data_IF_846041826918
#
_entry.id   IF_846041826918
#
_cell.length_a   1.000
_cell.length_b   1.000
_cell.length_c   1.000
_cell.angle_alpha   90.00
_cell.angle_beta   90.00
_cell.angle_gamma   90.00
#
_symmetry.space_group_name_H-M   'P 1'
#
loop_
_entity.id
_entity.type
_entity.pdbx_description
1 polymer ?
#
# COMPACT_ATOMS: atom_id res chain seq x y z
N UNK A 1 -11.20 -29.36 11.78
CA UNK A 1 -10.30 -28.05 12.06
C UNK A 1 -11.10 -27.12 10.75
N UNK A 2 -11.08 -26.19 11.24
CA UNK A 2 -11.68 -24.63 10.34
C UNK A 2 -10.79 -24.19 9.50
N UNK A 3 -10.84 -23.75 8.83
CA UNK A 3 -9.84 -23.39 7.17
C UNK A 3 -9.04 -22.75 8.15
N UNK A 4 -8.93 -21.81 8.82
CA UNK A 4 -7.93 -20.85 9.35
C UNK A 4 -7.31 -21.82 10.26
N UNK A 5 -7.08 -22.74 11.15
CA UNK A 5 -6.64 -23.24 12.22
C UNK A 5 -5.79 -23.82 10.78
N UNK A 6 -6.39 -24.70 10.05
CA UNK A 6 -5.43 -25.37 9.04
C UNK A 6 -4.38 -24.77 8.70
N UNK A 7 -4.88 -23.67 8.16
CA UNK A 7 -3.42 -22.63 7.42
C UNK A 7 -2.29 -22.32 8.97
N UNK A 8 -2.97 -22.09 10.08
CA UNK A 8 -1.75 -21.61 11.14
C UNK A 8 -1.15 -23.47 11.52
N UNK A 9 -1.68 -24.38 11.17
CA UNK A 9 -1.01 -25.32 11.29
C UNK A 9 0.21 -26.03 9.84
N UNK A 10 -0.42 -25.73 8.83
CA UNK A 10 0.65 -25.83 7.34
C UNK A 10 1.36 -25.10 7.17
N UNK A 11 1.75 -23.70 7.56
CA UNK A 11 2.28 -22.76 8.03
C UNK A 11 3.45 -22.13 8.95
N UNK A 12 3.99 -23.51 9.72
CA UNK A 12 4.60 -23.84 10.74
C UNK A 12 5.75 -24.50 9.96
N UNK A 13 7.10 -24.34 10.98
CA UNK A 13 8.17 -25.08 9.95
C UNK A 13 8.70 -26.05 9.89
N UNK A 14 7.94 -27.33 10.17
CA UNK A 14 8.55 -28.91 9.93
C UNK A 14 7.79 -28.94 8.78
N UNK A 15 6.06 -28.00 7.97
CA UNK A 15 5.21 -28.19 6.70
C UNK A 15 6.02 -27.64 5.60
N UNK A 16 7.17 -26.69 5.90
CA UNK A 16 7.49 -25.58 5.19
C UNK A 16 7.93 -26.16 3.71
N UNK A 17 8.02 -25.98 2.54
CA UNK A 17 8.73 -26.55 1.65
C UNK A 17 10.02 -25.57 1.70
N UNK A 18 11.08 -26.20 1.12
CA UNK A 18 12.53 -25.13 0.70
C UNK A 18 12.33 -24.34 -0.04
N UNK A 19 12.57 -23.28 0.79
CA UNK A 19 12.55 -21.70 -0.11
C UNK A 19 13.32 -21.57 -1.43
N UNK A 20 12.66 -20.97 -2.38
CA UNK A 20 13.23 -20.86 -3.49
C UNK A 20 14.45 -20.04 -3.03
N UNK A 21 14.52 -19.33 -2.57
CA UNK A 21 15.84 -18.57 -2.16
C UNK A 21 17.22 -19.54 -1.89
N UNK A 22 16.77 -21.01 -1.18
CA UNK A 22 17.88 -22.08 -0.64
C UNK A 22 18.12 -22.46 -2.33
N UNK A 23 17.42 -22.96 -2.81
CA UNK A 23 17.32 -23.28 -4.24
C UNK A 23 18.07 -22.42 -5.09
N UNK A 24 18.69 -21.46 -4.75
CA UNK A 24 19.36 -20.77 -5.66
C UNK A 24 18.62 -19.92 -7.11
N UNK A 25 17.17 -20.06 -7.07
CA UNK A 25 16.33 -19.64 -7.82
C UNK A 25 16.78 -17.63 -7.38
N UNK A 26 16.64 -16.97 -8.50
CA UNK A 26 16.81 -15.84 -8.51
C UNK A 26 16.05 -14.99 -7.68
N UNK A 27 16.27 -14.18 -7.46
CA UNK A 27 15.25 -12.94 -6.27
C UNK A 27 14.23 -12.16 -7.35
N UNK A 28 13.13 -12.25 -7.25
CA UNK A 28 12.45 -11.52 -7.80
C UNK A 28 12.62 -10.31 -7.87
N UNK A 29 11.65 -9.31 -9.34
CA UNK A 29 12.37 -8.02 -9.09
C UNK A 29 11.38 -7.50 -7.88
N UNK A 30 12.55 -5.82 -7.39
CA UNK A 30 12.22 -5.41 -6.21
C UNK A 30 10.74 -4.33 -6.30
N UNK A 31 10.24 -3.97 -7.58
CA UNK A 31 8.89 -3.24 -8.02
C UNK A 31 8.76 -4.26 -9.29
N UNK A 32 7.45 -3.55 -9.55
CA UNK A 32 7.09 -3.91 -11.04
C UNK A 32 7.56 -2.61 -11.36
N UNK A 33 7.85 -2.97 -13.20
CA UNK A 33 8.10 -2.15 -13.92
C UNK A 33 6.61 -0.93 -14.39
N UNK A 34 7.54 -0.01 -14.58
CA UNK A 34 6.73 1.12 -14.93
C UNK A 34 6.62 1.13 -16.58
N UNK A 35 5.41 0.79 -16.90
CA UNK A 35 5.22 0.91 -18.08
C UNK A 35 5.83 1.89 -19.07
N UNK A 36 6.70 1.82 -19.97
CA UNK A 36 7.55 3.23 -21.02
C UNK A 36 6.30 3.86 -21.58
N UNK A 37 5.16 3.78 -21.87
CA UNK A 37 4.26 4.64 -21.94
C UNK A 37 3.63 5.68 -21.40
N UNK A 38 3.52 5.18 -19.73
CA UNK A 38 3.27 5.82 -18.51
C UNK A 38 3.46 7.23 -18.69
N UNK A 39 2.03 7.80 -18.38
CA UNK A 39 2.10 9.80 -18.13
C UNK A 39 2.91 9.74 -16.83
N UNK A 40 3.62 10.20 -16.62
CA UNK A 40 4.71 10.20 -15.15
C UNK A 40 4.22 11.63 -14.74
N UNK A 41 3.93 11.20 -13.04
CA UNK A 41 3.90 12.28 -12.26
C UNK A 41 4.90 12.52 -11.39
N UNK A 42 5.99 13.30 -11.50
CA UNK A 42 6.64 13.17 -10.69
C UNK A 42 6.24 13.90 -9.52
N UNK A 43 6.25 13.03 -7.97
CA UNK A 43 6.05 13.32 -6.70
C UNK A 43 7.07 14.83 -6.10
N UNK A 44 6.80 15.64 -5.39
CA UNK A 44 7.69 16.38 -4.79
C UNK A 44 8.91 15.96 -3.92
N UNK A 45 10.26 16.15 -3.52
CA UNK A 45 11.42 15.37 -3.56
C UNK A 45 11.22 15.32 -1.61
N UNK A 46 10.57 14.07 -1.18
CA UNK A 46 10.29 14.17 0.44
C UNK A 46 11.56 14.61 1.46
N UNK A 47 13.13 14.73 0.77
CA UNK A 47 14.10 15.94 1.83
C UNK A 47 13.89 16.96 1.42
N UNK A 48 12.59 17.76 0.72
CA UNK A 48 11.96 19.00 0.17
C UNK A 48 10.92 19.14 0.93
N UNK A 49 10.08 18.99 1.00
CA UNK A 49 8.86 19.24 1.62
C UNK A 49 9.40 19.73 2.89
N UNK A 50 8.39 20.45 3.40
CA UNK A 50 7.89 20.47 4.58
C UNK A 50 6.84 20.58 5.43
N UNK A 51 7.24 19.42 6.18
CA UNK A 51 5.68 19.19 7.06
C UNK A 51 5.83 19.27 8.22
N UNK A 52 4.90 19.81 9.09
CA UNK A 52 5.07 20.30 10.24
C UNK A 52 5.78 18.90 11.03
N UNK A 53 6.95 19.47 12.23
CA UNK A 53 6.80 18.37 13.35
C UNK A 53 5.96 17.54 13.93
N UNK A 54 5.95 16.35 13.90
CA UNK A 54 5.30 16.06 15.42
C UNK A 54 5.53 15.03 16.32
N UNK A 55 5.56 14.98 16.70
CA UNK A 55 5.81 14.12 18.62
C UNK A 55 5.24 13.01 18.03
N UNK A 56 5.66 11.58 18.14
CA UNK A 56 5.27 10.47 17.64
C UNK A 56 4.42 9.78 19.16
N UNK A 57 4.93 10.28 19.92
CA UNK A 57 3.67 9.87 21.32
C UNK A 57 2.63 10.38 21.34
N UNK A 58 2.33 11.76 20.68
CA UNK A 58 1.23 12.82 20.40
C UNK A 58 0.51 11.95 19.38
N UNK A 59 0.95 11.78 18.24
CA UNK A 59 0.63 10.90 17.15
C UNK A 59 -0.35 9.96 17.42
N UNK A 60 0.78 9.20 18.64
CA UNK A 60 -0.11 7.69 18.86
C UNK A 60 -1.22 7.62 19.47
N UNK A 61 -1.16 8.76 20.47
CA UNK A 61 -2.21 9.47 21.49
C UNK A 61 -3.54 9.87 20.58
N UNK A 62 -3.14 10.71 19.68
CA UNK A 62 -4.12 11.25 19.25
C UNK A 62 -4.85 10.87 17.93
N UNK A 63 -4.10 10.16 17.24
CA UNK A 63 -4.45 9.40 16.07
C UNK A 63 -5.80 8.39 16.19
N UNK A 64 -7.01 8.62 15.37
CA UNK A 64 -7.97 7.83 15.31
C UNK A 64 -8.65 7.60 14.20
N UNK A 65 -9.22 6.79 14.18
CA UNK A 65 -10.38 6.01 13.16
C UNK A 65 -11.20 7.25 12.32
N UNK A 66 -11.13 7.92 11.28
CA UNK A 66 -11.92 9.24 10.67
C UNK A 66 -12.33 8.04 9.45
N UNK A 67 -13.88 8.31 9.26
CA UNK A 67 -14.60 8.08 8.11
C UNK A 67 -15.23 9.04 7.70
N UNK A 68 -15.38 10.43 8.26
CA UNK A 68 -16.19 11.45 7.43
C UNK A 68 -14.80 12.58 7.24
N UNK A 69 -15.09 12.92 6.35
CA UNK A 69 -13.35 13.70 5.71
C UNK A 69 -14.17 15.19 4.95
N UNK A 70 -13.26 15.97 5.26
CA UNK A 70 -13.96 17.93 4.74
C UNK A 70 -13.90 17.26 3.36
N UNK A 71 -14.44 18.14 2.40
CA UNK A 71 -14.24 18.59 1.13
C UNK A 71 -12.66 19.30 0.69
N UNK A 72 -12.09 19.79 1.58
CA UNK A 72 -10.56 20.02 1.35
C UNK A 72 -9.77 18.92 0.72
N UNK A 73 -8.95 19.58 -0.36
CA UNK A 73 -7.92 18.87 -1.11
C UNK A 73 -6.99 17.57 -0.09
N UNK A 74 -5.98 17.08 -0.77
CA UNK A 74 -4.37 16.97 -0.31
C UNK A 74 -3.97 17.40 -1.13
N UNK A 75 -2.74 18.54 -0.53
CA UNK A 75 -1.80 18.80 -1.89
C UNK A 75 -0.70 17.30 -2.40
N UNK A 76 -0.37 18.10 -3.28
CA UNK A 76 0.81 16.84 -3.97
C UNK A 76 1.75 16.47 -3.23
N UNK A 77 2.22 17.86 -2.31
CA UNK A 77 3.74 17.60 -0.98
C UNK A 77 3.03 16.38 0.00
N UNK A 78 1.72 16.57 0.69
CA UNK A 78 1.23 15.68 1.35
C UNK A 78 0.64 14.39 0.88
N UNK A 79 0.50 14.17 -0.40
CA UNK A 79 0.61 13.00 -1.13
C UNK A 79 1.62 12.28 -1.03
N UNK A 80 2.80 12.78 -1.45
CA UNK A 80 4.32 12.70 -1.64
C UNK A 80 4.74 12.09 -0.13
N UNK A 81 4.65 12.95 0.95
CA UNK A 81 4.69 12.24 2.36
C UNK A 81 4.35 11.22 2.98
N UNK A 82 3.26 10.84 2.38
CA UNK A 82 2.41 9.77 2.76
C UNK A 82 3.04 8.87 2.05
N UNK A 83 2.88 8.77 1.04
CA UNK A 83 3.94 7.66 0.20
C UNK A 83 4.92 7.51 0.65
N UNK A 84 5.79 9.22 0.69
CA UNK A 84 7.42 8.31 1.36
C UNK A 84 6.96 7.57 2.79
N UNK A 85 6.21 7.95 4.14
CA UNK A 85 6.51 7.66 4.70
C UNK A 85 5.86 6.04 4.93
N UNK A 86 4.71 5.29 4.59
CA UNK A 86 4.30 4.19 3.80
C UNK A 86 5.21 3.26 3.22
N UNK A 87 6.05 3.35 2.11
CA UNK A 87 6.36 2.58 1.19
C UNK A 87 7.89 3.44 0.48
N UNK A 88 8.39 4.58 0.95
CA UNK A 88 9.90 5.58 0.52
C UNK A 88 10.92 4.44 0.57
N UNK A 89 11.58 4.37 -0.31
CA UNK A 89 13.01 3.49 -0.32
C UNK A 89 14.32 4.70 0.28
N UNK A 90 14.70 4.37 1.02
CA UNK A 90 16.32 5.09 1.89
C UNK A 90 17.07 4.88 1.33
N UNK A 91 17.37 3.57 0.42
CA UNK A 91 18.32 3.11 -0.05
C UNK A 91 18.32 1.99 -0.60
N UNK A 92 19.14 1.68 -2.33
CA UNK A 92 19.44 0.10 -2.87
C UNK A 92 20.59 -0.12 -2.40
N UNK A 93 20.40 -1.74 -1.83
CA UNK A 93 21.87 -2.03 -1.02
C UNK A 93 22.14 -2.88 -2.44
N UNK A 94 23.75 -3.06 -2.32
CA UNK A 94 24.63 -4.07 -3.51
C UNK A 94 24.14 -5.40 -3.73
N UNK A 95 23.51 -5.62 -2.69
CA UNK A 95 22.50 -7.04 -2.84
C UNK A 95 21.15 -6.62 -3.18
N UNK A 96 20.54 -6.61 -4.30
CA UNK A 96 19.03 -5.87 -4.46
C UNK A 96 18.03 -6.12 -3.71
N UNK A 97 18.47 -5.25 -2.54
CA UNK A 97 17.04 -5.25 -1.34
C UNK A 97 16.84 -3.90 -1.51
N UNK A 98 15.80 -3.15 -0.64
CA UNK A 98 15.44 -1.95 -0.57
C UNK A 98 15.67 -1.49 0.69
N UNK A 99 16.00 -0.93 1.60
CA UNK A 99 15.51 -0.42 3.12
C UNK A 99 14.38 0.97 2.96
N UNK A 100 13.75 0.62 3.09
CA UNK A 100 12.33 1.27 3.02
C UNK A 100 12.38 1.63 4.70
N UNK A 101 11.24 2.98 4.63
CA UNK A 101 10.51 3.63 5.86
C UNK A 101 9.69 2.61 6.57
N UNK A 102 8.92 1.79 6.63
CA UNK A 102 8.52 0.88 6.99
C UNK A 102 9.68 -0.53 6.69
N UNK A 103 9.42 -1.65 8.30
CA UNK A 103 10.04 -2.75 7.78
C UNK A 103 9.05 -3.51 7.59
N UNK A 104 10.01 -4.89 6.54
CA UNK A 104 9.41 -5.60 6.50
C UNK A 104 10.01 -6.84 6.50
N UNK A 105 9.47 -8.23 6.52
CA UNK A 105 10.12 -9.59 6.84
C UNK A 105 11.04 -10.14 5.65
N UNK A 106 12.58 -9.95 6.03
CA UNK A 106 13.80 -10.39 5.39
C UNK A 106 13.77 -9.12 4.07
N UNK A 107 13.03 -7.73 4.42
CA UNK A 107 13.47 -6.66 3.81
C UNK A 107 12.88 -7.02 1.78
N UNK A 108 11.61 -8.02 2.13
CA UNK A 108 10.78 -8.33 0.92
C UNK A 108 10.32 -7.41 0.52
N UNK A 109 9.54 -6.59 0.90
CA UNK A 109 8.84 -5.08 0.57
C UNK A 109 7.87 -5.80 -0.34
N UNK A 110 7.18 -6.63 -0.36
CA UNK A 110 6.12 -7.27 -1.59
C UNK A 110 4.68 -6.45 -1.62
N UNK A 111 4.68 -5.45 -1.38
CA UNK A 111 3.66 -4.31 -1.89
C UNK A 111 3.99 -3.32 -2.85
N UNK A 112 3.34 -3.61 -3.63
CA UNK A 112 2.83 -2.15 -4.80
C UNK A 112 1.51 -1.69 -4.20
N UNK A 113 1.68 0.21 -4.82
CA UNK A 113 0.55 0.53 -4.36
C UNK A 113 -0.27 0.95 -5.08
N UNK A 114 -1.03 0.81 -5.14
CA UNK A 114 -2.15 2.06 -5.54
C UNK A 114 -3.55 2.74 -4.93
N UNK A 115 -3.80 3.97 -5.43
CA UNK A 115 -4.19 5.18 -5.15
C UNK A 115 -5.49 5.85 -6.06
N UNK A 116 -6.56 5.17 -5.63
CA UNK A 116 -7.92 5.70 -6.10
C UNK A 116 -7.50 7.39 -5.36
N UNK A 117 -7.41 8.60 -6.39
CA UNK A 117 -7.60 9.97 -5.81
C UNK A 117 -8.71 9.94 -6.46
N UNK A 118 -9.28 10.84 -5.30
CA UNK A 118 -10.91 11.48 -5.66
C UNK A 118 -10.19 12.96 -5.53
N UNK A 119 -9.84 13.15 -4.76
CA UNK A 119 -9.58 14.97 -4.48
C UNK A 119 -7.92 15.54 -4.34
N UNK A 120 -7.26 15.29 -4.85
CA UNK A 120 -5.78 15.72 -4.70
C UNK A 120 -5.20 16.50 -5.71
N UNK A 121 -4.55 18.06 -5.06
CA UNK A 121 -4.56 19.00 -5.64
C UNK A 121 -5.09 19.26 -6.93
N UNK A 122 -4.52 19.46 -8.41
CA UNK A 122 -4.92 19.40 -9.71
C UNK A 122 -4.90 18.13 -10.68
N UNK A 123 -5.11 16.97 -9.64
CA UNK A 123 -4.70 15.50 -10.12
C UNK A 123 -6.06 15.17 -10.83
N UNK A 124 -6.19 14.66 -11.94
CA UNK A 124 -7.12 14.34 -12.12
C UNK A 124 -8.07 12.93 -11.35
N UNK A 125 -9.28 13.00 -10.86
CA UNK A 125 -9.30 11.76 -10.38
C UNK A 125 -9.18 9.96 -10.84
N UNK A 126 -8.77 9.21 -10.57
CA UNK A 126 -8.90 8.19 -11.43
C UNK A 126 -8.20 6.98 -10.27
N UNK A 127 -7.11 5.85 -10.81
CA UNK A 127 -6.94 4.81 -10.34
C UNK A 127 -5.51 5.24 -10.89
N UNK A 128 -3.75 5.18 -9.88
CA UNK A 128 -3.05 5.84 -9.68
C UNK A 128 -2.29 4.58 -9.41
N UNK A 129 -0.86 4.06 -10.15
CA UNK A 129 0.09 3.02 -8.89
C UNK A 129 1.29 4.20 -8.64
N UNK A 130 1.42 3.71 -7.77
CA UNK A 130 3.32 4.40 -6.86
C UNK A 130 4.00 3.58 -7.18
N UNK A 131 5.41 3.57 -7.76
CA UNK A 131 6.47 3.40 -8.21
C UNK A 131 7.58 4.38 -7.04
N UNK A 132 7.77 3.56 -5.48
CA UNK A 132 8.48 3.86 -4.90
C UNK A 132 9.88 3.79 -4.68
N UNK A 133 10.54 3.18 -5.90
CA UNK A 133 11.72 3.30 -6.20
C UNK A 133 12.42 4.32 -7.13
N UNK A 134 11.37 5.04 -7.66
CA UNK A 134 11.24 6.34 -8.75
C UNK A 134 10.51 7.48 -8.06
N UNK A 135 9.88 7.35 -6.85
CA UNK A 135 9.32 8.02 -6.41
C UNK A 135 8.33 8.99 -7.42
N UNK A 136 7.50 8.08 -8.20
CA UNK A 136 6.41 8.75 -8.69
C UNK A 136 5.05 8.18 -8.62
N UNK A 137 4.02 9.24 -9.49
CA UNK A 137 2.77 7.80 -9.87
C UNK A 137 2.26 8.41 -10.85
N UNK A 138 1.84 7.53 -11.48
CA UNK A 138 1.19 7.29 -12.40
C UNK A 138 0.15 6.72 -13.44
N UNK A 139 -1.33 7.30 -14.07
CA UNK A 139 -2.07 6.55 -13.78
C UNK A 139 -2.53 4.76 -14.24
N UNK A 140 -3.10 4.47 -13.46
CA UNK A 140 -3.27 3.30 -13.90
C UNK A 140 -4.64 3.03 -14.33
N UNK A 141 -5.58 3.54 -13.88
CA UNK A 141 -6.97 3.21 -14.52
C UNK A 141 -7.65 4.61 -14.73
N UNK A 142 -8.32 5.02 -15.59
CA UNK A 142 -8.75 6.67 -15.61
C UNK A 142 -10.11 6.80 -16.40
N UNK A 143 -11.07 5.38 -16.23
CA UNK A 143 -12.30 4.88 -17.10
C UNK A 143 -13.26 6.00 -16.06
N UNK A 144 -14.19 6.37 -16.59
CA UNK A 144 -15.54 7.07 -16.29
C UNK A 144 -16.26 5.96 -15.29
N UNK A 145 -16.32 6.18 -14.24
CA UNK A 145 -16.78 5.18 -13.09
C UNK A 145 -15.67 4.15 -11.70
N UNK A 146 -14.59 4.42 -12.20
CA UNK A 146 -13.40 3.38 -11.72
C UNK A 146 -13.72 4.00 -10.29
N UNK A 147 -14.14 4.92 -9.63
CA UNK A 147 -14.39 5.49 -8.08
C UNK A 147 -15.73 4.81 -7.69
N UNK A 148 -16.44 4.59 -8.34
CA UNK A 148 -17.92 3.97 -8.11
C UNK A 148 -17.23 2.48 -7.59
N UNK A 149 -16.52 2.13 -8.98
CA UNK A 149 -16.35 0.37 -9.32
C UNK A 149 -15.49 -0.14 -7.97
N UNK A 150 -14.31 0.47 -7.68
CA UNK A 150 -13.48 0.76 -6.05
C UNK A 150 -14.45 0.79 -5.20
N UNK A 151 -15.51 1.85 -5.60
CA UNK A 151 -16.65 2.02 -3.69
C UNK A 151 -17.21 0.65 -3.62
N UNK A 152 -17.94 0.16 -4.50
CA UNK A 152 -18.61 -1.23 -4.44
C UNK A 152 -17.83 -2.53 -4.49
N UNK A 153 -16.51 -2.76 -4.61
CA UNK A 153 -15.55 -3.63 -3.89
C UNK A 153 -15.03 -3.27 -2.69
N UNK A 154 -15.37 -2.30 -2.40
CA UNK A 154 -14.87 -1.88 -0.42
C UNK A 154 -16.12 -2.05 -0.43
N UNK A 155 -17.65 -2.76 -0.72
CA UNK A 155 -19.00 -3.28 0.34
C UNK A 155 -19.47 -1.90 0.18
N UNK A 156 -19.27 -0.99 -0.38
CA UNK A 156 -19.80 0.11 -0.39
C UNK A 156 -19.73 1.15 0.78
N UNK A 157 -18.68 0.99 1.50
CA UNK A 157 -18.11 1.67 2.23
C UNK A 157 -17.94 3.36 1.74
N UNK A 158 -18.91 4.36 1.83
CA UNK A 158 -19.35 5.77 1.34
C UNK A 158 -17.92 6.39 1.67
N UNK A 159 -16.79 6.30 2.79
CA UNK A 159 -15.31 6.87 3.24
C UNK A 159 -14.37 6.56 1.86
N UNK A 160 -14.67 5.60 1.30
CA UNK A 160 -13.93 5.27 0.03
C UNK A 160 -13.97 6.47 -0.69
N UNK A 161 -14.89 6.64 -1.28
CA UNK A 161 -15.53 7.68 -2.51
C UNK A 161 -15.37 8.92 -1.74
N UNK A 162 -15.46 9.68 -0.62
CA UNK A 162 -15.47 10.64 0.22
C UNK A 162 -14.39 11.15 0.70
N UNK A 163 -13.29 10.24 0.92
CA UNK A 163 -11.60 10.15 0.85
C UNK A 163 -11.17 11.39 0.23
N UNK A 164 -9.76 11.92 0.66
CA UNK A 164 -9.34 12.40 -0.75
C UNK A 164 -8.49 11.70 -1.74
N UNK A 165 -7.98 10.76 -0.88
CA UNK A 165 -7.25 9.42 -1.45
C UNK A 165 -7.69 8.37 -0.69
N UNK A 166 -7.79 7.07 -1.60
CA UNK A 166 -7.58 5.48 -0.76
C UNK A 166 -6.40 5.14 -1.36
N UNK A 167 -5.70 4.30 -0.25
CA UNK A 167 -4.47 3.87 -0.50
C UNK A 167 -4.91 2.33 -0.48
N UNK A 168 -4.51 0.98 -1.19
CA UNK A 168 -4.68 0.06 -1.45
C UNK A 168 -3.34 -0.65 -1.79
N UNK A 169 -2.82 -1.71 -1.14
CA UNK A 169 -1.73 -2.31 -0.55
C UNK A 169 -1.95 -3.77 -1.12
N UNK A 170 -1.11 -4.11 -2.90
CA UNK A 170 -1.81 -5.41 -3.09
C UNK A 170 0.09 -5.92 -2.88
N UNK A 171 0.03 -7.24 -2.50
CA UNK A 171 1.14 -8.21 -2.16
C UNK A 171 1.45 -8.66 -3.53
N UNK A 172 2.36 -8.61 -3.67
CA UNK A 172 3.35 -10.02 -4.78
C UNK A 172 3.72 -11.03 -4.02
N UNK A 173 2.93 -12.33 -3.92
CA UNK A 173 3.14 -13.20 -3.40
C UNK A 173 4.25 -13.85 -3.10
N UNK A 174 5.07 -13.96 -4.72
CA UNK A 174 6.38 -14.56 -4.82
C UNK A 174 7.73 -13.66 -4.19
N UNK A 175 7.10 -12.48 -3.97
CA UNK A 175 8.60 -11.96 -3.29
C UNK A 175 8.59 -12.48 -1.99
N UNK A 176 7.57 -12.52 -1.49
CA UNK A 176 7.69 -12.69 0.05
C UNK A 176 7.87 -14.56 -0.02
N UNK A 177 7.49 -15.55 -0.67
CA UNK A 177 7.57 -16.59 -0.95
C UNK A 177 8.86 -17.16 -1.31
N UNK A 178 9.60 -16.27 -2.20
CA UNK A 178 10.85 -16.82 -2.42
C UNK A 178 11.57 -17.16 -1.33
N UNK A 179 11.38 -16.24 -0.82
CA UNK A 179 12.44 -16.48 1.11
C UNK A 179 12.12 -17.55 2.13
N UNK A 180 10.35 -16.95 1.80
CA UNK A 180 9.71 -17.82 3.60
C UNK A 180 8.52 -18.72 2.93
N UNK A 181 8.42 -19.32 1.53
CA UNK A 181 7.29 -20.35 1.07
C UNK A 181 5.89 -19.94 1.66
N UNK A 182 5.43 -20.95 1.68
CA UNK A 182 4.13 -20.87 2.26
C UNK A 182 3.45 -19.81 3.63
N UNK A 183 5.13 -19.70 4.25
CA UNK A 183 4.81 -18.54 5.52
C UNK A 183 4.68 -17.07 4.91
N UNK A 184 4.88 -17.27 4.02
CA UNK A 184 5.16 -16.00 3.43
C UNK A 184 3.76 -15.15 3.62
N UNK A 185 2.27 -15.88 3.29
CA UNK A 185 0.76 -14.96 3.96
C UNK A 185 0.71 -14.41 4.99
N UNK A 186 1.32 -15.07 6.20
CA UNK A 186 2.08 -14.23 7.94
C UNK A 186 2.72 -13.12 7.90
N UNK A 187 3.58 -13.15 7.15
CA UNK A 187 4.46 -12.34 6.94
C UNK A 187 3.89 -10.50 6.28
N UNK A 188 3.40 -11.05 4.90
CA UNK A 188 2.30 -9.99 3.71
C UNK A 188 1.29 -9.32 4.96
N UNK A 189 0.89 -10.33 5.52
CA UNK A 189 -0.34 -9.42 7.30
C UNK A 189 0.11 -8.82 7.83
N UNK A 190 1.31 -9.10 8.91
CA UNK A 190 1.90 -8.80 9.78
C UNK A 190 2.78 -6.66 8.78
N UNK A 191 3.00 -7.01 7.70
CA UNK A 191 3.77 -6.05 7.13
C UNK A 191 2.48 -5.05 6.46
N UNK A 192 1.66 -5.24 6.11
CA UNK A 192 0.38 -4.27 6.05
C UNK A 192 -0.04 -3.84 6.75
N UNK A 193 0.00 -4.17 8.29
CA UNK A 193 -0.16 -3.77 9.66
C UNK A 193 0.97 -2.37 10.27
N UNK A 194 2.07 -2.60 10.19
CA UNK A 194 2.90 -2.01 9.80
C UNK A 194 2.97 -0.56 8.95
N UNK A 195 2.73 -0.74 7.60
CA UNK A 195 2.17 0.61 6.40
C UNK A 195 1.27 1.04 7.04
N UNK A 196 -0.15 0.68 6.95
CA UNK A 196 -1.14 0.97 7.44
C UNK A 196 -0.69 2.07 8.85
N UNK A 197 0.04 1.51 9.73
CA UNK A 197 0.00 2.58 11.49
C UNK A 197 0.95 3.44 11.29
N UNK A 198 2.04 2.91 10.02
CA UNK A 198 2.87 3.93 9.56
C UNK A 198 1.92 5.60 8.75
N UNK A 199 0.85 5.12 7.94
CA UNK A 199 -0.19 5.96 7.03
C UNK A 199 -0.87 6.43 8.60
N UNK A 200 -1.33 6.14 9.44
CA UNK A 200 -2.19 6.44 10.09
C UNK A 200 -1.11 8.01 11.30
N UNK A 201 0.45 7.46 11.76
CA UNK A 201 0.87 8.53 12.15
C UNK A 201 1.28 9.49 11.31
N UNK A 202 1.60 9.71 10.26
CA UNK A 202 1.92 10.11 9.04
C UNK A 202 0.87 11.22 9.18
N UNK A 203 -0.37 10.86 8.78
CA UNK A 203 -1.33 11.58 8.49
C UNK A 203 -1.66 12.67 10.06
N UNK A 204 -1.46 12.37 10.93
CA UNK A 204 -2.04 13.21 12.12
C UNK A 204 -0.85 14.79 11.78
N UNK A 205 0.24 14.58 11.04
CA UNK A 205 1.17 15.73 11.05
C UNK A 205 0.87 16.57 9.88
N UNK A 206 -0.25 16.43 8.95
CA UNK A 206 -0.80 16.85 8.05
C UNK A 206 -2.36 17.23 8.41
N UNK A 207 -2.78 17.19 9.63
CA UNK A 207 -3.92 17.38 10.06
C UNK A 207 -4.99 16.43 9.08
N UNK A 208 -4.82 14.97 8.60
CA UNK A 208 -5.59 13.94 8.32
C UNK A 208 -6.14 13.27 9.12
N UNK A 209 -7.02 12.46 8.96
CA UNK A 209 -7.40 11.42 9.37
C UNK A 209 -7.69 9.98 8.46
N UNK A 210 -7.22 8.85 8.95
CA UNK A 210 -7.45 7.45 8.13
C UNK A 210 -8.68 6.27 8.79
N UNK A 211 -8.79 5.92 8.00
CA UNK A 211 -9.94 4.58 7.84
C UNK A 211 -8.92 3.44 7.05
N UNK A 212 -8.27 2.09 8.26
CA UNK A 212 -8.04 1.68 7.51
C UNK A 212 -9.32 0.53 7.27
N UNK A 213 -9.31 -0.51 6.19
CA UNK A 213 -10.31 -0.84 5.13
C UNK A 213 -9.96 -2.66 5.12
N UNK A 214 -10.19 -3.45 5.62
CA UNK A 214 -9.93 -4.85 5.25
C UNK A 214 -11.30 -5.89 4.72
N UNK A 215 -12.27 -4.63 4.70
CA UNK A 215 -13.85 -5.49 4.22
C UNK A 215 -14.09 -4.74 2.93
N UNK A 216 -13.36 -5.60 1.60
CA UNK A 216 -13.87 -5.51 0.24
C UNK A 216 -14.41 -6.79 0.10
N UNK A 217 -14.51 -7.17 -1.06
CA UNK A 217 -14.29 -8.72 -2.15
C UNK A 217 -13.82 -8.67 -3.00
N UNK A 218 -12.56 -9.58 -2.38
CA UNK A 218 -11.27 -9.77 -2.81
C UNK A 218 -11.40 -9.91 -4.31
N UNK A 219 -12.31 -10.67 -5.00
CA UNK A 219 -12.44 -10.51 -6.48
C UNK A 219 -12.54 -9.65 -7.33
N UNK A 220 -13.88 -8.75 -6.43
CA UNK A 220 -13.91 -7.64 -7.32
C UNK A 220 -12.76 -6.45 -7.08
N UNK A 221 -12.21 -6.74 -6.03
CA UNK A 221 -11.27 -5.73 -5.89
C UNK A 221 -10.19 -5.80 -6.67
N UNK A 222 -9.74 -7.37 -6.62
CA UNK A 222 -8.51 -7.29 -7.49
C UNK A 222 -8.82 -7.33 -8.77
N UNK A 223 -9.98 -7.80 -9.52
CA UNK A 223 -10.40 -7.27 -10.70
C UNK A 223 -10.46 -6.04 -11.29
N UNK A 224 -10.98 -4.92 -10.20
CA UNK A 224 -10.51 -3.56 -10.17
C UNK A 224 -9.65 -2.72 -10.60
N UNK A 225 -8.41 -3.37 -9.47
CA UNK A 225 -6.83 -2.98 -9.63
C UNK A 225 -6.06 -3.52 -10.89
N UNK A 226 -6.89 -4.41 -11.54
CA UNK A 226 -5.90 -5.16 -12.67
C UNK A 226 -5.07 -6.66 -12.06
N UNK A 227 -5.90 -6.89 -10.79
CA UNK A 227 -4.55 -7.83 -10.15
C UNK A 227 -5.23 -9.41 -10.58
N UNK A 228 -4.09 -10.27 -10.79
CA UNK A 228 -4.52 -11.78 -11.21
C UNK A 228 -5.04 -12.76 -10.01
N UNK A 229 -5.70 -12.28 -8.97
CA UNK A 229 -5.90 -12.63 -7.72
C UNK A 229 -5.49 -13.76 -7.34
N UNK A 230 -4.12 -14.43 -7.46
CA UNK A 230 -3.38 -15.58 -7.17
C UNK A 230 -2.02 -15.17 -6.69
N UNK A 231 -1.30 -14.77 -7.98
CA UNK A 231 0.00 -14.03 -7.25
C UNK A 231 0.17 -12.65 -6.98
N UNK A 232 -1.15 -11.77 -7.31
CA UNK A 232 -0.95 -10.44 -6.86
C UNK A 232 -2.48 -10.85 -6.15
N UNK A 233 -2.25 -10.03 -5.18
CA UNK A 233 -3.61 -9.79 -4.60
C UNK A 233 -3.58 -8.72 -3.36
N UNK A 234 -5.07 -8.13 -3.34
CA UNK A 234 -5.16 -7.07 -2.43
C UNK A 234 -5.09 -7.32 -1.45
N UNK A 235 -4.43 -6.83 0.05
CA UNK A 235 -4.05 -7.25 1.17
C UNK A 235 -5.11 -6.70 2.19
N UNK A 236 -4.57 -5.25 2.40
CA UNK A 236 -5.43 -4.08 2.29
C UNK A 236 -5.57 -2.82 2.23
N UNK A 237 -6.20 -1.74 2.58
CA UNK A 237 -6.61 -0.69 2.05
C UNK A 237 -6.74 0.42 3.18
N UNK A 238 -6.88 1.79 2.90
CA UNK A 238 -6.85 2.92 3.89
C UNK A 238 -7.48 3.98 3.12
N UNK A 239 -8.29 4.85 3.67
CA UNK A 239 -8.68 5.96 2.84
C UNK A 239 -8.15 6.99 3.52
N UNK A 240 -8.36 8.17 3.00
CA UNK A 240 -7.32 9.29 3.90
C UNK A 240 -8.42 10.18 3.31
N UNK A 241 -8.63 11.64 4.31
CA UNK A 241 -8.90 12.55 4.00
C UNK A 241 -8.58 13.75 4.77
N UNK A 242 -8.38 14.94 4.60
CA UNK A 242 -8.60 16.65 5.61
C UNK A 242 -9.79 16.28 6.59
N UNK A 243 -8.98 16.49 8.18
CA UNK A 243 -10.53 16.48 9.23
C UNK A 243 -11.46 17.31 8.87
#
# INVERSE_FOLDING_TARGET
MTGAMDFYEKTKYPYLSEPAQRKGIPQPELEQPVPEDAAIIKLPDPASISIPAMDVRTALETRSTLRKYSQVELSLEELSFLLWMTQGVKMVTDRPVTMRIVPSAGARHAFETYLLLNRVGNLAPGLYRYSALKHIIYPANMEAGIIETMTTACKDQGHVRTSAVTFFWAAIMDRMAWRYSERAYRYVLLDAGHVCQNLYIAAEAIHCGVCGLAAFDDDLLNSALGLDGQNEIAVYAATVGKR
#
